data_IF_495841131767
#
_entry.id   IF_495841131767
#
_cell.length_a   1.000
_cell.length_b   1.000
_cell.length_c   1.000
_cell.angle_alpha   90.00
_cell.angle_beta   90.00
_cell.angle_gamma   90.00
#
_symmetry.space_group_name_H-M   'P 1'
#
loop_
_entity.id
_entity.type
_entity.pdbx_description
1 polymer ?
#
# COMPACT_ATOMS: atom_id res chain seq x y z
N UNK A 1 4.79 -16.11 38.84
CA UNK A 1 4.59 -16.83 37.44
C UNK A 1 4.00 -15.91 36.59
N UNK A 2 5.36 -14.67 35.96
CA UNK A 2 4.21 -13.77 35.00
C UNK A 2 4.45 -13.97 33.09
N UNK A 3 2.66 -13.97 33.19
CA UNK A 3 2.59 -14.47 31.65
C UNK A 3 2.85 -12.95 31.05
N UNK A 4 3.54 -13.15 30.36
CA UNK A 4 3.28 -11.67 29.37
C UNK A 4 2.40 -12.09 28.46
N UNK A 5 1.38 -11.19 28.38
CA UNK A 5 0.37 -11.24 27.42
C UNK A 5 0.87 -10.42 26.10
N UNK A 6 1.21 -11.77 25.46
CA UNK A 6 2.26 -11.47 23.57
C UNK A 6 1.40 -10.49 23.30
N UNK A 7 1.71 -9.25 22.90
CA UNK A 7 1.07 -8.20 21.76
C UNK A 7 0.64 -9.12 20.74
N UNK A 8 -0.11 -9.78 19.74
CA UNK A 8 -0.52 -9.86 18.74
C UNK A 8 -0.78 -8.83 17.70
N UNK A 9 0.20 -8.49 17.17
CA UNK A 9 0.69 -7.45 16.50
C UNK A 9 -0.22 -7.49 15.03
N UNK A 10 -0.76 -8.48 14.51
CA UNK A 10 -1.79 -8.76 13.59
C UNK A 10 -3.03 -8.72 13.66
N UNK A 11 -3.55 -7.89 14.36
CA UNK A 11 -4.94 -7.44 14.20
C UNK A 11 -5.28 -7.27 12.51
N UNK A 12 -6.59 -7.96 12.55
CA UNK A 12 -6.79 -7.75 11.30
C UNK A 12 -6.57 -6.60 10.23
N UNK A 13 -6.36 -6.23 9.07
CA UNK A 13 -6.12 -5.26 8.36
C UNK A 13 -7.55 -4.14 8.14
N UNK A 14 -8.83 -4.69 9.19
CA UNK A 14 -9.81 -4.06 9.18
C UNK A 14 -9.41 -2.80 9.28
N UNK A 15 -10.24 -1.15 8.18
CA UNK A 15 -9.94 -0.04 7.70
C UNK A 15 -8.20 0.20 7.05
N UNK A 16 -7.36 -0.95 6.80
CA UNK A 16 -6.55 -0.46 5.81
C UNK A 16 -7.00 -0.08 4.30
N UNK A 17 -6.41 1.04 3.94
CA UNK A 17 -6.81 0.98 2.24
C UNK A 17 -5.22 1.05 1.75
N UNK A 18 -5.17 0.42 0.91
CA UNK A 18 -4.10 0.20 0.16
C UNK A 18 -3.97 1.49 -1.39
N UNK A 19 -3.64 2.71 -0.84
CA UNK A 19 -3.54 3.68 -2.06
C UNK A 19 -2.27 3.09 -3.68
N UNK A 20 -2.39 3.73 -4.48
CA UNK A 20 -1.56 3.41 -5.62
C UNK A 20 -1.13 4.73 -6.54
N UNK A 21 0.17 5.16 -6.58
CA UNK A 21 0.22 6.30 -6.88
C UNK A 21 1.70 5.91 -7.71
N UNK A 22 1.60 6.64 -9.25
CA UNK A 22 2.39 7.19 -9.91
C UNK A 22 3.45 7.96 -9.69
N UNK A 23 4.88 7.23 -10.43
CA UNK A 23 6.01 8.50 -9.81
C UNK A 23 6.93 8.12 -10.97
N UNK A 24 7.96 8.71 -11.25
CA UNK A 24 9.05 8.44 -12.40
C UNK A 24 9.30 7.44 -12.35
N UNK A 25 9.53 6.99 -10.47
CA UNK A 25 10.52 5.53 -10.37
C UNK A 25 9.37 3.88 -11.10
N UNK A 26 8.13 4.64 -10.53
CA UNK A 26 7.06 3.41 -10.97
C UNK A 26 6.04 3.66 -10.07
N UNK A 27 5.50 2.57 -10.01
CA UNK A 27 4.13 2.54 -9.68
C UNK A 27 4.57 1.98 -7.93
N UNK A 28 3.86 2.62 -6.71
CA UNK A 28 3.97 2.54 -5.16
C UNK A 28 2.58 2.09 -5.04
N UNK A 29 2.90 1.28 -4.23
CA UNK A 29 1.59 1.08 -3.15
C UNK A 29 1.82 1.38 -1.93
N UNK A 30 1.05 2.47 -0.81
CA UNK A 30 1.03 2.55 0.10
C UNK A 30 -0.37 2.08 1.22
N UNK A 31 0.11 1.79 2.32
CA UNK A 31 -0.97 1.13 3.01
C UNK A 31 -1.38 2.61 4.05
N UNK A 32 -2.61 2.61 3.96
CA UNK A 32 -3.22 4.02 4.61
C UNK A 32 -3.96 3.98 5.91
N UNK A 33 -3.90 4.08 7.29
CA UNK A 33 -4.91 3.97 8.22
C UNK A 33 -5.29 5.48 8.63
N UNK A 34 -6.79 5.67 8.44
CA UNK A 34 -6.91 6.65 8.73
C UNK A 34 -6.34 8.24 7.90
N UNK A 35 -5.31 8.75 8.42
CA UNK A 35 -5.30 9.96 8.20
C UNK A 35 -3.16 9.53 8.14
N UNK A 36 -2.67 8.12 8.49
CA UNK A 36 -1.61 8.14 8.74
C UNK A 36 -1.15 7.03 7.49
N UNK A 37 -0.15 7.14 6.98
CA UNK A 37 0.91 6.35 6.27
C UNK A 37 1.69 5.33 6.87
N UNK A 38 1.47 3.96 7.01
CA UNK A 38 2.02 2.90 7.45
C UNK A 38 3.13 2.52 7.14
N UNK A 39 3.21 2.40 5.91
CA UNK A 39 4.17 1.85 4.76
C UNK A 39 4.04 2.20 3.28
N UNK A 40 4.96 1.70 2.42
CA UNK A 40 5.21 1.94 0.88
C UNK A 40 5.60 1.16 0.24
N UNK A 41 5.73 0.53 -1.23
CA UNK A 41 6.39 -0.13 -2.01
C UNK A 41 6.65 0.18 -3.27
N UNK A 42 7.59 0.16 -4.12
CA UNK A 42 7.71 -0.44 -4.93
C UNK A 42 7.28 -1.41 -5.61
N UNK A 43 5.98 -1.29 -6.40
CA UNK A 43 5.67 -2.81 -6.69
C UNK A 43 5.74 -2.98 -7.95
N UNK A 44 6.24 -1.78 -9.02
CA UNK A 44 6.80 -2.00 -10.24
C UNK A 44 7.66 -0.65 -10.90
N UNK A 45 8.82 -1.39 -11.29
CA UNK A 45 9.77 0.01 -12.01
C UNK A 45 9.42 0.17 -13.52
N UNK A 46 9.21 1.44 -13.42
CA UNK A 46 8.59 2.30 -14.82
C UNK A 46 8.36 3.76 -15.21
N UNK A 47 8.56 4.21 -16.02
CA UNK A 47 8.11 5.92 -15.90
C UNK A 47 6.27 5.91 -15.69
N UNK A 48 6.22 5.78 -14.71
CA UNK A 48 4.62 6.11 -14.64
C UNK A 48 4.07 7.32 -14.24
N UNK A 49 3.24 7.78 -15.51
CA UNK A 49 2.38 9.14 -15.90
C UNK A 49 1.27 8.80 -15.28
N UNK A 50 0.39 8.02 -15.07
CA UNK A 50 -1.23 7.93 -14.27
C UNK A 50 -1.54 6.87 -13.98
N UNK A 51 -2.37 6.14 -13.45
CA UNK A 51 -2.55 4.75 -12.64
C UNK A 51 -4.02 5.01 -12.28
N UNK A 52 -4.95 3.80 -12.84
CA UNK A 52 -6.57 3.64 -12.36
C UNK A 52 -6.43 1.96 -12.06
N UNK A 53 -7.40 2.56 -11.02
CA UNK A 53 -7.72 0.60 -10.13
C UNK A 53 -9.24 0.61 -10.37
N UNK A 54 -9.51 -0.84 -11.22
CA UNK A 54 -10.65 -1.37 -11.25
C UNK A 54 -10.64 -3.09 -10.44
N UNK A 55 -11.23 -3.22 -9.85
CA UNK A 55 -11.34 -4.42 -9.83
C UNK A 55 -10.16 -5.81 -9.17
N UNK A 56 -9.41 -5.03 -8.39
CA UNK A 56 -8.12 -5.13 -7.41
C UNK A 56 -7.22 -5.44 -9.16
N UNK A 57 -7.20 -4.77 -10.09
CA UNK A 57 -6.27 -4.52 -11.12
C UNK A 57 -5.96 -3.05 -11.12
N UNK A 58 -4.91 -3.19 -11.69
CA UNK A 58 -4.19 -1.61 -11.96
C UNK A 58 -3.76 -1.65 -12.98
N UNK A 59 -4.40 -0.98 -13.95
CA UNK A 59 -3.69 0.05 -15.29
C UNK A 59 -2.62 1.35 -15.31
N UNK A 60 -1.94 1.00 -16.14
CA UNK A 60 -0.60 2.35 -15.76
C UNK A 60 -0.67 2.63 -16.82
N UNK A 61 -0.43 3.96 -16.90
CA UNK A 61 0.02 4.85 -18.37
C UNK A 61 1.62 5.14 -18.23
N UNK A 62 2.38 4.09 -18.76
CA UNK A 62 3.59 4.67 -19.03
C UNK A 62 4.23 5.07 -20.48
N UNK A 63 5.40 5.61 -20.64
CA UNK A 63 6.41 5.75 -21.95
C UNK A 63 6.83 4.83 -21.90
#
# INVERSE_FOLDING_TARGET
MTTIDEKRVYDDKAGKTQAVVATETGVVVVDVSDDLVGGFALAHRCTARDVAVHGGRIAVATD
#
